data_IF_022143246160
#
_entry.id   IF_022143246160
#
_cell.length_a   1.000
_cell.length_b   1.000
_cell.length_c   1.000
_cell.angle_alpha   90.00
_cell.angle_beta   90.00
_cell.angle_gamma   90.00
#
_symmetry.space_group_name_H-M   'P 1'
#
loop_
_entity.id
_entity.type
_entity.pdbx_description
1 polymer ?
#
# COMPACT_ATOMS: atom_id res chain seq x y z
N UNK A 1 -27.39 2.61 -8.91
CA UNK A 1 -27.29 2.67 -9.91
C UNK A 1 -26.66 4.11 -10.39
N UNK A 2 -26.26 4.87 -9.92
CA UNK A 2 -25.96 6.61 -9.86
C UNK A 2 -24.47 6.47 -10.25
N UNK A 3 -23.38 5.68 -9.54
CA UNK A 3 -22.03 5.54 -9.54
C UNK A 3 -21.62 4.72 -10.60
N UNK A 4 -22.19 3.69 -11.25
CA UNK A 4 -22.13 3.02 -12.44
C UNK A 4 -21.98 4.06 -13.75
N UNK A 5 -22.62 4.66 -13.65
CA UNK A 5 -22.83 5.55 -14.73
C UNK A 5 -22.28 6.52 -14.70
N UNK A 6 -22.04 7.33 -13.46
CA UNK A 6 -20.32 8.05 -13.82
C UNK A 6 -18.91 7.46 -14.09
N UNK A 7 -18.81 6.98 -13.81
CA UNK A 7 -17.51 5.67 -14.06
C UNK A 7 -17.08 5.51 -15.34
N UNK A 8 -18.14 6.32 -16.14
CA UNK A 8 -17.63 5.35 -17.90
C UNK A 8 -17.34 6.94 -18.25
N UNK A 9 -17.64 7.60 -17.89
CA UNK A 9 -17.44 9.39 -18.32
C UNK A 9 -16.34 10.39 -17.35
N UNK A 10 -14.99 10.80 -17.84
CA UNK A 10 -14.07 10.68 -17.01
C UNK A 10 -14.28 12.21 -17.48
N UNK A 11 -14.75 12.89 -18.04
CA UNK A 11 -14.84 14.49 -18.55
C UNK A 11 -16.28 14.80 -16.98
N UNK A 12 -17.20 14.16 -17.05
CA UNK A 12 -18.32 14.09 -16.12
C UNK A 12 -17.65 13.91 -14.86
N UNK A 13 -16.64 12.64 -14.94
CA UNK A 13 -16.04 12.69 -12.98
C UNK A 13 -15.87 14.37 -13.02
N UNK A 14 -14.79 14.29 -13.76
CA UNK A 14 -13.44 15.33 -13.30
C UNK A 14 -14.45 17.09 -13.51
N UNK A 15 -15.44 17.18 -14.36
CA UNK A 15 -16.20 18.26 -13.78
C UNK A 15 -17.48 18.38 -12.44
N UNK A 16 -17.44 17.28 -12.16
CA UNK A 16 -18.15 17.10 -10.78
C UNK A 16 -17.25 17.20 -9.82
N UNK A 17 -16.12 16.48 -9.97
CA UNK A 17 -15.12 17.22 -8.78
C UNK A 17 -14.74 18.61 -8.78
N UNK A 18 -14.71 19.18 -9.85
CA UNK A 18 -14.13 20.05 -9.73
C UNK A 18 -15.59 21.06 -9.00
N UNK A 19 -17.09 21.12 -9.65
CA UNK A 19 -17.69 21.88 -9.11
C UNK A 19 -18.57 22.14 -8.07
N UNK A 20 -18.18 20.43 -7.59
CA UNK A 20 -18.95 20.13 -6.10
C UNK A 20 -18.11 19.57 -5.22
N UNK A 21 -17.10 18.66 -5.55
CA UNK A 21 -16.02 18.36 -3.98
C UNK A 21 -15.39 19.30 -3.86
N UNK A 22 -14.76 19.88 -4.65
CA UNK A 22 -13.71 21.57 -4.33
C UNK A 22 -14.62 22.20 -3.55
N UNK A 23 -15.82 22.13 -3.14
CA UNK A 23 -16.47 23.28 -2.73
C UNK A 23 -17.01 22.73 -1.30
N UNK A 24 -16.56 21.61 -0.88
CA UNK A 24 -16.73 20.84 0.54
C UNK A 24 -15.58 20.88 1.41
N UNK A 25 -16.09 20.98 2.69
CA UNK A 25 -15.14 21.25 3.98
C UNK A 25 -14.54 20.25 3.87
N UNK A 26 -13.67 20.46 4.78
CA UNK A 26 -12.00 19.81 5.04
C UNK A 26 -12.76 18.09 5.23
N UNK A 27 -13.54 17.91 6.08
CA UNK A 27 -14.30 16.25 7.10
C UNK A 27 -15.19 15.81 5.88
N UNK A 28 -16.15 16.52 4.79
CA UNK A 28 -16.63 15.84 3.63
C UNK A 28 -15.47 15.28 2.82
N UNK A 29 -14.62 16.28 2.04
CA UNK A 29 -13.52 15.27 1.63
C UNK A 29 -12.68 14.12 1.49
N UNK A 30 -12.40 14.30 3.14
CA UNK A 30 -11.75 13.15 3.87
C UNK A 30 -12.83 11.92 3.83
N UNK A 31 -14.10 12.21 3.93
CA UNK A 31 -15.26 10.78 4.15
C UNK A 31 -15.41 10.48 3.14
N UNK A 32 -15.68 11.61 1.87
CA UNK A 32 -15.64 10.53 0.31
C UNK A 32 -14.65 10.18 0.10
N UNK A 33 -13.27 10.82 0.63
CA UNK A 33 -12.01 9.75 -0.22
C UNK A 33 -11.94 8.43 0.33
N UNK A 34 -11.89 8.22 2.30
CA UNK A 34 -12.12 7.18 3.03
C UNK A 34 -13.23 6.08 2.42
N UNK A 35 -14.09 6.99 1.65
CA UNK A 35 -15.59 5.72 1.42
C UNK A 35 -15.23 5.49 0.28
N UNK A 36 -14.37 5.88 -0.91
CA UNK A 36 -13.86 5.16 -2.26
C UNK A 36 -12.93 4.56 -1.78
N UNK A 37 -12.21 4.36 -1.11
CA UNK A 37 -10.93 3.54 -0.71
C UNK A 37 -11.57 2.03 -0.10
N UNK A 38 -12.56 2.34 1.34
CA UNK A 38 -13.65 1.18 1.22
C UNK A 38 -14.03 0.74 0.28
N UNK A 39 -14.56 0.95 -1.06
CA UNK A 39 -15.17 -0.13 -1.75
C UNK A 39 -14.26 0.11 -2.90
N UNK A 40 -12.94 0.39 -2.53
CA UNK A 40 -12.10 0.02 -3.43
C UNK A 40 -12.21 0.71 -5.01
N UNK A 41 -12.82 1.78 -5.14
CA UNK A 41 -12.59 3.17 -6.34
C UNK A 41 -11.42 3.51 -6.31
N UNK A 42 -10.63 3.07 -6.26
CA UNK A 42 -9.08 3.78 -6.48
C UNK A 42 -8.76 4.91 -7.13
N UNK A 43 -8.91 4.46 -8.68
CA UNK A 43 -9.09 5.39 -9.80
C UNK A 43 -10.06 6.99 -9.19
N UNK A 44 -11.44 6.94 -8.35
CA UNK A 44 -11.72 7.82 -7.85
C UNK A 44 -10.72 8.45 -7.13
N UNK A 45 -10.89 7.45 -5.69
CA UNK A 45 -10.19 7.86 -4.34
C UNK A 45 -8.63 8.87 -4.72
N UNK A 46 -7.89 8.40 -5.91
CA UNK A 46 -6.86 9.04 -6.56
C UNK A 46 -7.02 10.70 -6.98
N UNK A 47 -8.24 10.71 -8.14
CA UNK A 47 -8.57 11.90 -7.98
C UNK A 47 -9.33 12.40 -6.75
N UNK A 48 -9.44 12.34 -5.69
CA UNK A 48 -10.48 13.29 -4.87
C UNK A 48 -8.73 13.17 -3.34
N UNK A 49 -7.82 12.40 -3.69
CA UNK A 49 -6.61 12.60 -3.12
C UNK A 49 -5.97 13.64 -3.13
N UNK A 50 -6.05 13.98 -5.35
CA UNK A 50 -5.16 14.88 -5.72
C UNK A 50 -6.29 16.29 -5.62
N UNK A 51 -7.40 15.97 -5.19
CA UNK A 51 -7.84 17.58 -4.99
C UNK A 51 -7.98 18.32 -3.89
N UNK A 52 -7.86 17.13 -2.41
CA UNK A 52 -7.00 17.21 -0.85
C UNK A 52 -5.85 18.16 -1.44
N UNK A 53 -4.48 17.51 -2.16
CA UNK A 53 -3.45 18.20 -1.99
C UNK A 53 -3.48 19.70 -2.71
N UNK A 54 -4.73 20.21 -3.53
CA UNK A 54 -4.64 21.26 -4.03
C UNK A 54 -5.35 22.33 -2.61
N UNK A 55 -5.94 21.69 -1.68
CA UNK A 55 -6.66 22.74 -0.57
C UNK A 55 -5.76 23.39 0.04
N UNK A 56 -5.84 24.76 0.41
CA UNK A 56 -5.09 25.51 1.74
C UNK A 56 -5.08 24.79 2.74
N UNK A 57 -5.86 24.33 3.16
CA UNK A 57 -5.74 23.35 4.38
C UNK A 57 -5.05 22.13 4.29
N UNK A 58 -4.69 21.49 3.44
CA UNK A 58 -3.72 20.54 3.42
C UNK A 58 -2.60 20.31 4.12
N UNK A 59 -2.08 19.29 4.64
CA UNK A 59 -1.01 19.40 5.21
C UNK A 59 -0.71 17.89 4.98
N UNK A 60 0.58 17.53 4.50
CA UNK A 60 1.26 16.05 4.40
C UNK A 60 0.43 15.11 5.89
N UNK A 61 0.31 14.51 5.65
CA UNK A 61 -0.72 13.16 6.41
C UNK A 61 -0.32 11.46 5.93
N UNK A 62 0.53 11.24 7.40
CA UNK A 62 0.85 9.96 7.04
C UNK A 62 -0.18 8.75 6.69
N UNK A 63 -1.95 9.32 7.56
CA UNK A 63 -2.56 8.01 7.79
C UNK A 63 -3.38 8.07 6.42
N UNK A 64 -3.75 9.93 5.59
CA UNK A 64 -3.78 9.90 4.28
C UNK A 64 -3.24 8.75 2.78
N UNK A 65 -1.83 8.75 2.88
CA UNK A 65 -1.61 7.94 1.90
C UNK A 65 -1.10 6.70 2.57
N UNK A 66 -1.17 6.19 4.00
CA UNK A 66 -1.17 4.76 4.13
C UNK A 66 -2.38 3.80 3.53
N UNK A 67 -3.86 4.39 3.85
CA UNK A 67 -4.79 4.03 3.49
C UNK A 67 -5.25 4.01 2.02
N UNK A 68 -4.26 4.93 1.16
CA UNK A 68 -4.82 5.38 0.05
C UNK A 68 -4.08 3.94 -0.70
N UNK A 69 -2.71 3.73 -0.37
CA UNK A 69 -1.30 2.88 -0.80
C UNK A 69 -2.12 1.41 -0.64
N UNK A 70 -2.44 1.21 0.68
CA UNK A 70 -3.38 -0.13 1.19
C UNK A 70 -3.95 -0.49 0.09
N UNK A 71 -5.02 0.84 -0.03
CA UNK A 71 -6.18 0.10 -1.20
C UNK A 71 -5.66 0.11 -2.63
N UNK A 72 -4.18 0.83 -3.27
CA UNK A 72 -4.51 0.53 -4.70
C UNK A 72 -3.54 -0.94 -4.63
N UNK A 73 -2.64 -1.00 -3.57
CA UNK A 73 -1.70 -2.15 -3.30
C UNK A 73 -2.44 -3.84 -3.56
N UNK A 74 -3.99 -3.45 -2.95
CA UNK A 74 -5.00 -4.66 -2.90
C UNK A 74 -5.41 -4.65 -4.22
N UNK A 75 -5.83 -3.68 -4.84
CA UNK A 75 -6.06 -3.74 -6.44
C UNK A 75 -5.48 -4.00 -7.56
N UNK A 76 -3.87 -4.51 -6.95
CA UNK A 76 -2.97 -4.48 -8.02
C UNK A 76 -2.66 -3.45 -8.31
N UNK A 77 -2.90 -2.08 -8.08
CA UNK A 77 -2.26 -1.02 -9.06
C UNK A 77 -0.79 -0.82 -8.40
N UNK A 78 0.41 -1.70 -8.04
CA UNK A 78 1.42 -1.10 -7.70
C UNK A 78 2.06 0.17 -8.17
N UNK A 79 1.91 0.37 -9.73
CA UNK A 79 2.87 2.20 -10.23
C UNK A 79 2.55 2.42 -9.50
N UNK A 80 0.84 3.00 -9.28
CA UNK A 80 -0.06 4.01 -8.61
C UNK A 80 0.55 4.17 -6.91
N UNK A 81 0.60 2.90 -6.14
CA UNK A 81 0.87 2.83 -4.70
C UNK A 81 2.54 3.53 -4.57
N UNK A 82 3.50 3.04 -5.56
CA UNK A 82 4.49 3.74 -5.73
C UNK A 82 4.74 4.87 -5.94
N UNK A 83 4.03 5.51 -6.73
CA UNK A 83 4.15 7.13 -6.82
C UNK A 83 3.72 7.76 -5.76
N UNK A 84 2.73 7.51 -4.71
CA UNK A 84 2.32 7.91 -3.72
C UNK A 84 3.63 7.18 -3.09
N UNK A 85 3.65 6.31 -2.51
CA UNK A 85 5.28 5.87 -1.79
C UNK A 85 5.97 6.80 -1.63
N UNK A 86 6.76 6.90 -3.37
CA UNK A 86 7.58 8.49 -3.26
C UNK A 86 7.45 9.74 -3.05
N UNK A 87 5.75 10.04 -3.06
CA UNK A 87 5.57 11.60 -2.78
C UNK A 87 5.27 11.49 -1.31
N UNK A 88 4.79 10.49 -0.32
CA UNK A 88 5.13 10.27 0.97
C UNK A 88 6.41 10.67 1.62
N UNK A 89 7.64 10.21 0.91
CA UNK A 89 9.01 9.93 1.88
C UNK A 89 9.45 10.81 1.30
N UNK A 90 9.64 11.85 -0.14
CA UNK A 90 9.67 13.42 -0.46
C UNK A 90 8.80 14.25 0.71
N UNK A 91 8.34 13.95 0.86
CA UNK A 91 7.22 14.71 2.30
C UNK A 91 7.67 14.55 3.78
N UNK A 92 8.80 14.16 4.08
CA UNK A 92 9.58 13.47 4.75
C UNK A 92 8.56 12.46 5.86
N UNK A 93 7.70 11.75 5.25
CA UNK A 93 6.94 10.72 6.14
C UNK A 93 7.20 9.66 5.65
N UNK A 94 6.86 8.44 6.73
CA UNK A 94 7.69 6.97 7.14
C UNK A 94 6.47 5.83 7.09
N UNK A 95 6.48 5.32 6.41
CA UNK A 95 5.13 4.16 6.49
C UNK A 95 5.33 3.69 7.42
N UNK A 96 4.32 2.93 7.80
CA UNK A 96 4.20 2.28 9.55
C UNK A 96 4.47 0.59 8.91
N UNK A 97 4.27 -0.25 10.02
CA UNK A 97 5.04 -1.68 9.61
C UNK A 97 3.92 -1.86 9.17
N UNK A 98 2.25 -1.97 9.37
CA UNK A 98 1.54 -2.24 8.59
C UNK A 98 1.06 -1.68 6.84
N UNK A 99 1.74 -0.49 6.62
CA UNK A 99 1.76 -0.35 5.40
C UNK A 99 3.29 -1.01 4.60
N UNK A 100 4.08 -0.91 5.56
CA UNK A 100 5.16 -1.65 4.67
C UNK A 100 4.37 -3.54 4.47
N UNK A 101 3.75 -3.97 5.37
CA UNK A 101 3.34 -5.65 4.99
C UNK A 101 2.36 -5.47 4.01
N UNK A 102 1.39 -4.31 4.24
CA UNK A 102 0.33 -4.44 2.71
C UNK A 102 1.15 -4.22 1.42
N UNK A 103 2.20 -3.11 1.30
CA UNK A 103 3.00 -2.70 -0.04
C UNK A 103 3.49 -4.38 -0.49
N UNK A 104 4.24 -5.33 0.73
CA UNK A 104 5.09 -6.26 0.44
C UNK A 104 4.07 -7.23 -0.11
N UNK A 105 3.10 -7.09 0.65
CA UNK A 105 2.21 -8.45 0.35
C UNK A 105 1.55 -8.02 -1.24
N UNK A 106 1.31 -7.08 -1.46
CA UNK A 106 0.87 -6.23 -3.21
C UNK A 106 1.65 -6.76 -4.14
N UNK A 107 3.21 -6.64 -3.88
CA UNK A 107 3.84 -6.84 -5.09
C UNK A 107 4.42 -8.72 -5.16
N UNK A 108 4.60 -9.17 -3.79
CA UNK A 108 4.29 -10.87 -4.12
C UNK A 108 3.11 -11.31 -4.76
N UNK A 109 2.37 -11.19 -4.62
CA UNK A 109 0.77 -11.07 -5.45
C UNK A 109 0.67 -10.82 -6.87
N UNK A 110 1.65 -9.80 -6.89
CA UNK A 110 1.27 -9.76 -8.38
C UNK A 110 2.32 -10.30 -9.21
N UNK A 111 3.15 -10.95 -8.08
CA UNK A 111 4.76 -11.98 -9.04
C UNK A 111 5.61 -11.26 -9.24
N UNK A 112 5.69 -9.63 -8.49
CA UNK A 112 7.31 -9.04 -8.00
C UNK A 112 8.01 -9.00 -7.13
N UNK A 113 9.02 -10.34 -6.58
CA UNK A 113 9.13 -10.62 -5.70
C UNK A 113 10.89 -9.60 -5.49
N UNK A 114 11.14 -8.92 -6.46
CA UNK A 114 12.44 -8.09 -6.06
C UNK A 114 12.08 -7.11 -5.87
N UNK A 115 10.74 -6.61 -6.33
CA UNK A 115 9.78 -4.99 -5.43
C UNK A 115 9.60 -5.39 -4.18
N UNK A 116 9.23 -6.24 -3.96
CA UNK A 116 9.30 -7.11 -2.44
C UNK A 116 9.87 -6.57 -1.61
N UNK A 117 11.14 -7.13 -1.82
CA UNK A 117 12.42 -6.96 -1.26
C UNK A 117 13.06 -5.52 -1.52
N UNK A 118 12.95 -4.72 -2.24
CA UNK A 118 12.74 -3.00 -2.00
C UNK A 118 12.52 -2.78 -0.78
N UNK A 119 10.81 -3.01 -0.94
CA UNK A 119 10.18 -2.40 0.30
C UNK A 119 11.03 -2.68 1.49
N UNK A 120 11.18 -3.96 1.42
CA UNK A 120 11.69 -4.73 2.55
C UNK A 120 12.83 -4.39 3.07
N UNK A 121 13.96 -3.83 1.98
CA UNK A 121 15.24 -3.21 2.82
C UNK A 121 15.30 -1.39 3.42
N UNK A 122 13.58 -1.13 2.48
CA UNK A 122 13.54 0.33 3.19
C UNK A 122 12.99 0.38 4.12
N UNK A 123 12.04 -1.09 4.83
CA UNK A 123 11.53 -1.15 5.91
C UNK A 123 12.42 -1.39 6.94
N UNK A 124 13.72 -2.45 6.73
CA UNK A 124 15.21 -2.04 7.54
C UNK A 124 15.61 -0.85 8.07
N UNK A 125 15.56 0.33 7.34
CA UNK A 125 16.14 1.62 7.24
C UNK A 125 15.14 2.45 8.09
N UNK A 126 13.85 1.78 8.57
CA UNK A 126 13.20 2.79 9.23
C UNK A 126 13.29 2.75 10.27
N UNK A 127 13.38 4.43 10.98
CA UNK A 127 13.50 4.64 12.51
C UNK A 127 12.69 3.55 13.32
N UNK A 128 11.68 3.02 12.93
CA UNK A 128 10.47 2.35 13.22
C UNK A 128 11.32 1.11 13.68
N UNK A 129 11.37 0.24 14.99
CA UNK A 129 11.96 -0.88 14.73
C UNK A 129 11.06 -2.01 14.27
N UNK A 130 11.21 -3.35 13.54
CA UNK A 130 10.87 -3.89 12.54
C UNK A 130 9.71 -5.07 13.34
N UNK A 131 8.77 -5.29 12.88
CA UNK A 131 7.75 -6.14 13.60
C UNK A 131 7.78 -7.79 12.49
N UNK A 132 7.41 -8.74 13.27
CA UNK A 132 7.33 -9.45 12.81
C UNK A 132 6.65 -10.16 11.69
N UNK A 133 5.74 -9.35 11.63
CA UNK A 133 4.23 -9.58 10.30
C UNK A 133 4.84 -9.77 9.11
N UNK A 134 5.62 -8.43 8.64
CA UNK A 134 6.18 -8.18 7.14
C UNK A 134 7.09 -9.21 7.05
N UNK A 135 8.05 -9.58 7.98
CA UNK A 135 8.69 -11.15 7.64
C UNK A 135 7.88 -12.78 7.38
N UNK A 136 6.92 -12.56 7.98
CA UNK A 136 6.18 -13.94 8.38
C UNK A 136 5.13 -13.84 6.48
N UNK A 137 5.27 -12.69 5.81
CA UNK A 137 5.11 -12.44 4.53
C UNK A 137 5.53 -12.53 3.69
N UNK A 138 6.50 -12.03 3.79
CA UNK A 138 8.08 -12.85 2.92
C UNK A 138 8.13 -13.75 2.66
N UNK A 139 8.47 -14.50 3.89
CA UNK A 139 8.92 -15.92 3.85
C UNK A 139 7.77 -16.70 3.70
N UNK A 140 6.45 -16.95 3.55
CA UNK A 140 5.38 -17.30 3.09
C UNK A 140 5.41 -16.69 1.24
N UNK A 141 5.42 -15.86 0.77
CA UNK A 141 5.25 -15.28 -0.61
C UNK A 141 6.79 -15.74 -1.34
N UNK A 142 7.64 -15.88 -0.68
CA UNK A 142 8.91 -15.75 -1.36
C UNK A 142 9.39 -17.43 -1.38
N UNK A 143 8.47 -18.41 -0.74
CA UNK A 143 8.74 -19.86 -1.02
C UNK A 143 8.89 -20.20 -2.18
N UNK A 144 8.88 -19.76 -3.60
CA UNK A 144 9.46 -19.97 -5.37
C UNK A 144 10.91 -19.49 -4.81
N UNK A 145 11.31 -18.66 -4.63
CA UNK A 145 12.63 -18.07 -4.66
C UNK A 145 13.56 -18.13 -2.99
N UNK A 146 14.31 -19.46 -2.94
CA UNK A 146 14.51 -19.99 -2.10
C UNK A 146 15.60 -18.79 -1.20
N UNK A 147 16.66 -18.21 -2.26
CA UNK A 147 18.03 -17.51 -1.96
C UNK A 147 17.42 -16.18 -1.65
N UNK A 148 16.30 -15.38 -1.93
CA UNK A 148 15.68 -14.34 -1.34
C UNK A 148 14.82 -14.73 0.06
N UNK A 149 14.33 -15.93 0.18
CA UNK A 149 13.74 -16.42 1.55
C UNK A 149 14.79 -16.50 2.21
N UNK A 150 15.98 -17.31 2.04
CA UNK A 150 16.70 -17.52 3.04
C UNK A 150 17.40 -16.33 3.47
N UNK A 151 17.70 -15.56 2.87
CA UNK A 151 17.79 -13.88 3.45
C UNK A 151 17.07 -13.61 4.43
N UNK A 152 15.83 -13.26 4.22
CA UNK A 152 14.69 -12.95 4.79
C UNK A 152 14.86 -13.19 6.26
N UNK A 153 15.02 -15.37 6.57
CA UNK A 153 14.91 -15.87 7.11
C UNK A 153 16.40 -15.92 8.34
N UNK A 154 17.12 -15.54 7.92
CA UNK A 154 18.46 -15.00 8.73
C UNK A 154 18.26 -13.82 9.20
N UNK A 155 17.76 -12.44 8.07
CA UNK A 155 17.84 -11.57 9.09
C UNK A 155 16.43 -11.49 9.93
N UNK A 156 15.46 -12.77 10.09
CA UNK A 156 14.44 -12.78 10.96
C UNK A 156 14.96 -13.42 12.41
N UNK A 157 15.43 -14.47 12.31
CA UNK A 157 16.67 -14.92 13.57
C UNK A 157 17.47 -14.04 14.12
N UNK A 158 18.36 -13.07 13.26
CA UNK A 158 19.15 -12.16 13.88
C UNK A 158 18.35 -10.86 14.72
N UNK A 159 17.17 -10.61 14.01
CA UNK A 159 16.41 -9.34 14.80
C UNK A 159 15.30 -10.14 16.12
N UNK A 160 14.75 -11.13 15.93
CA UNK A 160 14.29 -11.73 16.96
C UNK A 160 14.90 -12.82 17.36
N UNK A 161 15.61 -12.91 17.97
CA UNK A 161 16.14 -14.36 18.65
C UNK A 161 15.08 -15.52 19.47
N UNK A 162 14.78 -14.70 20.38
CA UNK A 162 13.90 -15.37 21.05
C UNK A 162 12.39 -15.84 20.48
N UNK A 163 12.21 -15.71 19.12
CA UNK A 163 11.01 -16.01 18.39
C UNK A 163 11.21 -16.99 17.77
N UNK A 164 9.98 -18.40 17.79
CA UNK A 164 9.94 -19.27 17.02
C UNK A 164 9.55 -18.98 15.61
N UNK A 165 11.07 -18.83 14.60
CA UNK A 165 10.43 -18.37 13.27
C UNK A 165 9.67 -19.01 12.20
N UNK A 166 7.93 -18.72 12.23
CA UNK A 166 7.79 -19.13 11.72
C UNK A 166 7.77 -19.97 10.11
N UNK A 167 8.48 -21.13 10.00
CA UNK A 167 8.74 -21.65 8.73
C UNK A 167 7.15 -22.79 8.30
N UNK A 168 6.33 -22.27 7.64
CA UNK A 168 5.31 -23.29 6.85
C UNK A 168 6.41 -23.79 6.23
N UNK A 169 5.90 -24.92 6.02
CA UNK A 169 6.32 -26.53 5.58
C UNK A 169 6.36 -26.10 3.77
N UNK A 170 7.08 -26.42 3.00
CA UNK A 170 7.80 -26.66 1.68
C UNK A 170 6.54 -27.59 1.45
N UNK A 171 5.73 -26.11 0.84
CA UNK A 171 4.49 -26.87 -0.36
C UNK A 171 5.16 -27.85 -1.32
N UNK A 172 5.04 -29.24 -0.66
CA UNK A 172 5.51 -30.34 -1.85
C UNK A 172 4.73 -29.82 -3.36
N UNK A 173 6.02 -29.64 -4.03
CA UNK A 173 4.99 -29.56 -5.02
C UNK A 173 5.13 -31.07 -6.02
N UNK A 174 3.34 -30.83 -5.46
CA UNK A 174 2.30 -32.26 -6.12
C UNK A 174 2.43 -31.54 -7.57
N UNK A 175 2.35 -32.20 -8.38
CA UNK A 175 2.19 -32.89 -9.63
C UNK A 175 0.29 -32.42 -9.52
N UNK A 176 0.47 -31.57 -10.64
CA UNK A 176 -1.36 -31.68 -11.32
C UNK A 176 -1.14 -30.49 -12.34
#
# INVERSE_FOLDING_TARGET
MGLKRLKDDEEKIDKFVKTHVSRLLKMDMIAVLLEFERQEEVNLALKIFRVIQKEDWYKPDRFLYKDLIIALAKCKKMDDAMQLWETMRKEDLFPDSQTYTEVIRGFLTCGSPGDAMNIYEDMKQSPDPPEELPFRILLKGLLPHPLLRNRVKQDFEEIFPDSHSYDPPEEIFGLR
#
